data_IF_602313479426
#
_entry.id   IF_602313479426
#
_cell.length_a   1.000
_cell.length_b   1.000
_cell.length_c   1.000
_cell.angle_alpha   90.00
_cell.angle_beta   90.00
_cell.angle_gamma   90.00
#
_symmetry.space_group_name_H-M   'P 1'
#
loop_
_entity.id
_entity.type
_entity.pdbx_description
1 polymer ?
#
# COMPACT_ATOMS: atom_id res chain seq x y z
N UNK A 1 20.95 -1.52 -20.06
CA UNK A 1 21.23 -0.30 -20.39
C UNK A 1 21.58 0.56 -19.12
N UNK A 2 22.60 1.45 -19.03
CA UNK A 2 23.13 2.09 -18.09
C UNK A 2 21.76 3.09 -17.90
N UNK A 3 21.44 3.10 -16.34
CA UNK A 3 20.40 4.16 -16.03
C UNK A 3 20.65 5.43 -16.15
N UNK A 4 21.57 6.01 -16.79
CA UNK A 4 21.67 7.74 -16.78
C UNK A 4 21.17 8.62 -17.94
N UNK A 5 19.85 7.95 -18.54
CA UNK A 5 19.35 8.27 -20.01
C UNK A 5 17.63 8.57 -19.25
N UNK A 6 17.32 8.37 -17.83
CA UNK A 6 15.78 8.31 -18.05
C UNK A 6 15.72 9.57 -17.28
N UNK A 7 16.24 10.59 -16.85
CA UNK A 7 15.84 11.84 -16.41
C UNK A 7 15.72 12.96 -16.96
N UNK A 8 15.45 12.94 -18.28
CA UNK A 8 16.27 14.08 -19.21
C UNK A 8 14.33 14.23 -20.38
N UNK A 9 13.59 13.18 -20.10
CA UNK A 9 12.30 13.30 -20.81
C UNK A 9 10.94 12.89 -20.10
N UNK A 10 10.78 12.94 -18.62
CA UNK A 10 9.66 13.38 -18.37
C UNK A 10 8.73 11.96 -18.39
N UNK A 11 9.61 11.11 -18.65
CA UNK A 11 9.30 9.76 -18.82
C UNK A 11 10.20 8.98 -17.19
N UNK A 12 9.26 8.39 -16.30
CA UNK A 12 9.81 8.35 -15.20
C UNK A 12 9.82 6.66 -14.99
N UNK A 13 11.02 5.79 -14.06
CA UNK A 13 10.42 4.63 -13.91
C UNK A 13 9.14 4.63 -13.81
N UNK A 14 8.08 3.36 -13.22
CA UNK A 14 6.82 3.40 -13.39
C UNK A 14 6.64 3.33 -11.79
N UNK A 15 5.87 4.63 -11.37
CA UNK A 15 5.46 6.17 -10.68
C UNK A 15 3.86 5.80 -10.42
N UNK A 16 3.92 5.20 -8.81
CA UNK A 16 2.47 5.35 -8.38
C UNK A 16 1.39 6.55 -8.44
N UNK A 17 0.13 6.21 -8.71
CA UNK A 17 -0.85 7.52 -8.56
C UNK A 17 -0.96 7.60 -6.91
N UNK A 18 -1.25 8.78 -6.54
CA UNK A 18 -1.35 9.16 -4.97
C UNK A 18 -3.39 9.07 -5.71
N UNK A 19 -4.20 8.13 -5.70
CA UNK A 19 -6.02 8.03 -5.29
C UNK A 19 -5.88 7.53 -3.84
N UNK A 20 -6.65 8.66 -3.66
CA UNK A 20 -7.53 8.45 -1.81
C UNK A 20 -7.73 7.30 -1.83
N UNK A 21 -7.72 6.63 -0.69
CA UNK A 21 -8.55 5.10 -0.24
C UNK A 21 -9.91 5.65 0.40
N UNK A 22 -10.79 5.10 -0.37
CA UNK A 22 -12.10 4.99 -0.42
C UNK A 22 -12.41 4.95 1.04
N UNK A 23 -13.18 5.89 1.47
CA UNK A 23 -13.38 5.78 3.49
C UNK A 23 -14.59 4.80 3.36
N UNK A 24 -15.03 3.60 4.59
CA UNK A 24 -15.85 3.10 4.91
C UNK A 24 -16.82 3.81 4.99
N UNK A 25 -18.57 3.29 4.57
CA UNK A 25 -19.49 3.69 4.81
C UNK A 25 -19.68 4.22 6.20
N UNK A 26 -20.02 5.28 6.59
CA UNK A 26 -20.38 5.54 8.14
C UNK A 26 -21.95 5.08 8.69
N UNK A 27 -21.75 4.16 9.16
CA UNK A 27 -22.93 3.61 9.91
C UNK A 27 -23.36 4.80 10.69
N UNK A 28 -24.71 4.97 10.50
CA UNK A 28 -25.48 5.60 11.47
C UNK A 28 -25.51 4.89 12.88
N UNK A 29 -25.54 5.77 14.16
CA UNK A 29 -25.68 5.39 15.22
C UNK A 29 -27.39 4.81 15.48
N UNK A 30 -27.90 3.81 16.21
CA UNK A 30 -28.91 2.88 16.36
C UNK A 30 -29.94 4.15 17.48
N UNK A 31 -31.25 4.60 17.01
CA UNK A 31 -31.66 5.02 18.25
C UNK A 31 -32.04 4.09 19.62
N UNK A 32 -31.46 4.53 20.50
CA UNK A 32 -32.15 3.72 21.66
C UNK A 32 -33.34 4.94 22.16
N UNK A 33 -34.27 3.95 22.38
CA UNK A 33 -35.54 4.21 22.96
C UNK A 33 -35.53 4.25 24.54
N UNK A 34 -35.97 5.59 25.35
CA UNK A 34 -36.21 5.73 26.23
C UNK A 34 -37.39 6.72 26.73
N UNK A 35 -38.83 6.53 26.88
CA UNK A 35 -39.91 7.57 27.90
C UNK A 35 -39.87 8.52 28.64
N UNK A 36 -40.48 9.31 28.10
CA UNK A 36 -41.47 10.64 29.01
C UNK A 36 -41.10 10.29 30.28
N UNK A 37 -41.09 12.02 30.79
CA UNK A 37 -41.77 13.02 31.67
C UNK A 37 -42.31 14.30 31.04
N UNK A 38 -43.65 15.01 31.34
CA UNK A 38 -44.20 16.25 31.27
C UNK A 38 -43.19 17.51 32.41
N UNK A 39 -43.43 18.48 31.95
CA UNK A 39 -44.30 20.03 32.21
C UNK A 39 -44.09 21.31 32.21
N UNK A 40 -44.91 21.74 31.74
CA UNK A 40 -45.56 23.42 31.43
C UNK A 40 -45.02 24.36 31.82
N UNK A 41 -45.09 25.53 31.20
CA UNK A 41 -45.76 26.05 30.49
C UNK A 41 -45.57 27.87 30.51
N UNK A 42 -45.58 28.24 29.73
CA UNK A 42 -46.65 30.03 29.52
C UNK A 42 -45.67 31.20 28.75
N UNK A 43 -46.39 31.48 27.93
CA UNK A 43 -46.80 32.86 27.05
C UNK A 43 -45.85 33.55 26.68
N UNK A 44 -46.27 34.27 25.13
CA UNK A 44 -46.09 35.47 25.16
C UNK A 44 -47.11 36.72 25.31
N UNK A 45 -46.93 37.98 25.22
CA UNK A 45 -47.64 38.48 23.80
C UNK A 45 -46.66 39.49 22.94
N UNK A 46 -46.92 39.30 21.54
CA UNK A 46 -46.86 40.32 20.79
C UNK A 46 -46.68 42.22 20.63
N UNK A 47 -46.17 42.87 19.61
CA UNK A 47 -46.37 43.47 18.68
C UNK A 47 -45.45 43.85 17.63
N UNK A 48 -46.16 43.79 16.39
CA UNK A 48 -45.51 44.73 15.31
C UNK A 48 -46.97 45.99 14.79
N UNK A 49 -46.28 47.33 14.58
CA UNK A 49 -46.49 46.76 12.65
C UNK A 49 -45.72 47.68 12.34
N UNK A 50 -46.01 47.74 11.03
CA UNK A 50 -44.92 47.65 9.85
C UNK A 50 -45.06 49.28 8.72
N UNK A 51 -44.20 49.46 8.04
CA UNK A 51 -44.28 49.71 6.43
C UNK A 51 -43.00 50.28 6.15
N UNK A 52 -42.60 50.10 4.21
CA UNK A 52 -42.39 50.92 3.21
C UNK A 52 -40.49 50.39 3.15
N UNK A 53 -40.35 50.06 2.08
CA UNK A 53 -39.81 50.44 0.65
C UNK A 53 -38.98 51.15 0.74
N UNK A 54 -37.58 50.80 0.15
CA UNK A 54 -36.68 51.79 -0.98
C UNK A 54 -35.65 50.58 -1.85
N UNK A 55 -36.32 50.80 -2.84
CA UNK A 55 -34.75 49.72 -3.94
C UNK A 55 -33.87 50.77 -4.22
N UNK A 56 -32.69 50.13 -3.93
CA UNK A 56 -31.59 50.78 -5.02
C UNK A 56 -30.69 49.58 -5.18
N UNK A 57 -30.42 49.84 -6.63
CA UNK A 57 -29.58 48.63 -7.21
C UNK A 57 -27.93 49.57 -6.44
N UNK A 58 -27.27 48.81 -6.94
CA UNK A 58 -25.70 49.29 -7.13
C UNK A 58 -25.30 48.19 -8.58
N UNK A 59 -25.11 48.57 -9.95
CA UNK A 59 -23.31 48.67 -10.52
C UNK A 59 -22.59 47.44 -10.05
N UNK A 60 -22.70 46.75 -11.26
CA UNK A 60 -21.84 45.94 -11.79
C UNK A 60 -20.43 46.36 -11.52
N UNK A 61 -19.72 45.61 -10.61
CA UNK A 61 -18.01 45.97 -10.95
C UNK A 61 -17.42 44.93 -11.50
N UNK A 62 -16.87 44.78 -12.38
CA UNK A 62 -16.06 43.56 -12.91
C UNK A 62 -14.91 43.01 -11.84
N UNK A 63 -14.76 42.34 -11.02
CA UNK A 63 -14.01 41.26 -10.18
C UNK A 63 -13.26 41.09 -11.16
N UNK A 64 -11.60 40.83 -11.48
CA UNK A 64 -10.86 40.19 -11.44
C UNK A 64 -10.71 38.87 -10.43
N UNK A 65 -11.37 37.97 -11.15
CA UNK A 65 -11.30 36.68 -10.56
C UNK A 65 -9.95 35.99 -10.31
N UNK A 66 -9.03 36.29 -9.47
CA UNK A 66 -7.79 35.53 -9.51
C UNK A 66 -8.13 34.01 -9.29
N UNK A 67 -8.06 33.56 -10.54
CA UNK A 67 -7.92 31.95 -10.74
C UNK A 67 -5.98 31.84 -10.60
N UNK A 68 -6.63 30.91 -8.32
CA UNK A 68 -4.93 30.90 -8.06
C UNK A 68 -5.47 29.15 -9.09
N UNK A 69 -4.74 29.05 -9.75
CA UNK A 69 -4.68 27.98 -10.63
C UNK A 69 -3.36 26.82 -9.59
N UNK A 70 -4.20 26.24 -8.31
CA UNK A 70 -3.15 25.44 -7.36
C UNK A 70 -2.19 24.77 -8.36
N UNK A 71 -0.97 25.19 -8.55
CA UNK A 71 0.33 24.13 -8.64
C UNK A 71 -0.23 23.05 -8.11
N UNK A 72 -0.80 22.02 -8.61
CA UNK A 72 -0.25 20.72 -8.05
C UNK A 72 1.09 20.42 -8.40
N UNK A 73 2.11 20.57 -7.77
CA UNK A 73 3.21 20.15 -7.79
C UNK A 73 3.43 18.86 -7.84
N UNK A 74 3.69 18.04 -9.02
CA UNK A 74 4.07 16.47 -8.88
C UNK A 74 4.67 16.38 -7.87
N UNK A 75 4.36 15.82 -6.17
CA UNK A 75 5.51 15.81 -5.16
C UNK A 75 6.66 14.63 -5.74
N UNK A 76 7.43 15.08 -6.82
CA UNK A 76 8.79 14.16 -6.35
C UNK A 76 8.78 12.92 -5.92
N UNK A 77 8.69 11.53 -6.34
CA UNK A 77 8.80 10.40 -5.40
C UNK A 77 10.27 10.34 -4.64
N UNK A 78 10.14 10.06 -3.20
CA UNK A 78 11.39 10.36 -2.89
C UNK A 78 11.93 8.78 -2.99
N UNK A 79 12.72 8.38 -3.65
CA UNK A 79 14.06 7.23 -4.02
C UNK A 79 14.61 7.45 -3.54
N UNK A 80 15.54 6.03 -2.49
CA UNK A 80 16.09 5.29 -1.96
C UNK A 80 17.40 3.98 -2.79
N UNK A 81 18.51 4.32 -2.55
CA UNK A 81 18.96 2.98 -3.09
C UNK A 81 18.77 1.71 -2.01
N UNK A 82 18.88 0.77 -2.51
CA UNK A 82 18.83 -0.53 -1.92
C UNK A 82 19.99 -0.86 -1.62
N UNK A 83 20.20 -2.32 -0.93
CA UNK A 83 21.55 -3.37 -0.18
C UNK A 83 21.77 -4.31 -1.42
N UNK A 84 22.77 -5.16 -1.53
CA UNK A 84 23.51 -6.12 -2.06
C UNK A 84 24.23 -7.10 -0.69
N UNK A 85 23.75 -7.00 0.54
CA UNK A 85 24.79 -7.70 1.30
C UNK A 85 24.13 -9.16 1.21
N UNK A 86 22.68 -9.61 1.60
CA UNK A 86 22.66 -10.81 1.68
C UNK A 86 22.04 -10.73 3.18
N UNK A 87 22.98 -11.76 3.62
CA UNK A 87 23.23 -12.34 5.15
C UNK A 87 24.04 -11.31 5.83
N UNK A 88 25.33 -10.88 4.69
CA UNK A 88 26.19 -10.29 5.44
C UNK A 88 25.79 -9.15 6.37
N UNK A 89 26.71 -8.98 7.71
CA UNK A 89 26.74 -7.55 8.00
C UNK A 89 27.85 -7.42 8.79
N UNK A 90 27.25 -5.95 9.06
CA UNK A 90 28.93 -4.95 9.61
C UNK A 90 28.10 -4.10 10.38
N UNK A 91 29.35 -3.70 11.46
CA UNK A 91 28.94 -3.34 12.32
C UNK A 91 27.89 -3.71 13.75
N UNK A 92 27.82 -3.11 14.82
CA UNK A 92 27.14 -3.72 16.12
C UNK A 92 25.68 -3.54 15.43
N UNK A 93 25.09 -3.74 16.44
CA UNK A 93 23.39 -4.10 16.62
C UNK A 93 22.85 -2.68 16.38
N UNK A 94 23.27 -1.56 16.85
CA UNK A 94 22.89 -0.45 16.83
C UNK A 94 23.04 0.49 15.70
N UNK A 95 24.46 -0.11 15.28
CA UNK A 95 24.81 0.59 13.87
C UNK A 95 24.29 -0.02 12.59
N UNK A 96 23.77 -1.20 12.88
CA UNK A 96 23.28 -1.89 12.03
C UNK A 96 21.45 -1.28 11.64
N UNK A 97 20.78 -1.17 12.92
CA UNK A 97 19.52 -0.03 13.06
C UNK A 97 19.57 0.80 12.60
N UNK A 98 20.47 1.63 12.91
CA UNK A 98 21.17 3.19 12.15
C UNK A 98 21.08 3.29 10.61
N UNK A 99 22.02 2.28 10.33
CA UNK A 99 22.09 2.36 8.61
C UNK A 99 21.20 1.76 8.00
N UNK A 100 20.05 0.97 8.71
CA UNK A 100 18.61 0.57 8.04
C UNK A 100 17.85 1.65 8.00
N UNK A 101 17.75 2.70 8.85
CA UNK A 101 17.02 4.04 9.30
C UNK A 101 17.49 4.76 8.51
N UNK A 102 18.29 5.02 8.09
CA UNK A 102 19.06 6.24 7.40
C UNK A 102 19.13 5.89 6.01
N UNK A 103 18.77 4.69 5.19
CA UNK A 103 18.95 4.30 4.65
C UNK A 103 17.25 4.43 3.71
N UNK A 104 16.40 4.24 4.25
CA UNK A 104 14.66 3.71 4.25
C UNK A 104 13.86 5.12 4.56
N UNK A 105 14.48 5.91 6.11
CA UNK A 105 13.44 7.16 6.25
C UNK A 105 13.62 7.80 5.31
N UNK A 106 11.84 8.18 5.04
CA UNK A 106 11.45 8.79 4.05
C UNK A 106 11.40 8.28 2.40
N UNK A 107 11.67 6.99 2.42
CA UNK A 107 11.97 6.13 1.10
C UNK A 107 10.29 5.77 0.89
N UNK A 108 10.05 5.92 -0.74
CA UNK A 108 8.79 5.72 -1.46
C UNK A 108 8.78 4.58 -2.26
N UNK A 109 10.29 4.50 -2.86
CA UNK A 109 10.33 3.71 -4.12
C UNK A 109 12.34 3.40 -3.83
N UNK A 110 12.29 1.66 -3.66
CA UNK A 110 13.96 1.09 -3.36
C UNK A 110 14.41 0.84 -4.92
N UNK A 111 15.25 1.46 -5.27
CA UNK A 111 15.71 1.03 -6.56
C UNK A 111 16.76 -0.19 -6.08
N UNK A 112 16.70 -0.89 -6.03
CA UNK A 112 17.57 -1.94 -5.43
C UNK A 112 16.64 -3.34 -4.62
N UNK A 113 17.40 -4.04 -3.97
CA UNK A 113 16.32 -4.73 -2.82
C UNK A 113 16.66 -4.00 -1.56
N UNK A 114 15.23 -4.57 -0.54
CA UNK A 114 15.36 -3.76 0.71
C UNK A 114 15.76 -5.34 1.20
N UNK A 115 16.48 -5.22 2.48
CA UNK A 115 17.25 -6.26 3.24
C UNK A 115 16.92 -6.15 4.93
N UNK A 116 15.99 -6.64 5.46
CA UNK A 116 15.67 -6.52 6.65
C UNK A 116 16.21 -7.76 7.14
N UNK A 117 17.86 -7.52 7.79
CA UNK A 117 18.54 -8.34 8.47
C UNK A 117 18.92 -8.38 9.83
N UNK A 118 18.48 -9.40 10.55
CA UNK A 118 19.55 -9.33 11.86
C UNK A 118 19.20 -8.10 12.92
N UNK A 119 17.56 -7.47 12.56
CA UNK A 119 16.81 -6.83 13.82
C UNK A 119 16.44 -6.80 14.88
N UNK A 120 16.99 -6.38 15.95
CA UNK A 120 16.53 -6.39 17.23
C UNK A 120 15.16 -6.30 17.52
N UNK A 121 14.91 -6.48 19.00
CA UNK A 121 13.41 -6.29 19.98
C UNK A 121 13.21 -4.96 19.89
N UNK A 122 12.40 -4.18 20.06
CA UNK A 122 11.88 -3.38 20.48
C UNK A 122 12.70 -1.71 19.60
N UNK A 123 13.44 -1.99 18.68
CA UNK A 123 13.31 -1.14 17.44
C UNK A 123 11.98 -0.40 16.86
N UNK A 124 12.11 0.78 16.42
CA UNK A 124 11.16 1.39 15.13
C UNK A 124 11.61 1.15 14.34
N UNK A 125 10.25 0.34 13.49
CA UNK A 125 10.66 0.52 11.69
C UNK A 125 9.25 1.22 11.81
N UNK A 126 9.01 2.17 12.01
CA UNK A 126 7.52 2.84 11.65
C UNK A 126 8.26 4.09 10.32
N UNK A 127 9.34 4.26 10.20
CA UNK A 127 9.60 4.33 9.01
C UNK A 127 9.72 3.61 7.61
N UNK A 128 9.50 2.60 7.18
CA UNK A 128 9.55 1.75 6.40
C UNK A 128 8.26 1.68 6.07
N UNK A 129 7.23 1.88 6.45
CA UNK A 129 5.71 2.79 6.36
C UNK A 129 5.91 3.53 4.90
N UNK A 130 6.22 4.27 5.02
CA UNK A 130 6.97 5.36 3.53
C UNK A 130 6.77 4.51 2.20
N UNK A 131 7.41 3.00 1.91
CA UNK A 131 7.69 2.05 1.32
C UNK A 131 6.74 1.75 0.74
N UNK A 132 6.92 1.96 -0.65
CA UNK A 132 5.48 1.38 -1.76
C UNK A 132 6.12 0.84 -3.00
N UNK A 133 7.36 0.56 -3.11
CA UNK A 133 7.93 -0.42 -4.73
C UNK A 133 9.40 -0.59 -4.10
N UNK A 134 9.41 -2.18 -4.42
CA UNK A 134 11.04 -2.59 -4.34
C UNK A 134 10.75 -2.81 -5.90
N UNK A 135 12.72 -2.70 -6.72
CA UNK A 135 12.70 -2.71 -7.99
C UNK A 135 13.42 -4.67 -7.83
N UNK A 136 14.12 -4.47 -6.99
CA UNK A 136 14.64 -5.96 -6.98
C UNK A 136 13.59 -6.99 -5.88
N UNK A 137 14.62 -7.56 -5.18
CA UNK A 137 13.93 -8.56 -4.25
C UNK A 137 13.60 -7.88 -3.08
N UNK A 138 13.17 -8.23 -2.26
CA UNK A 138 13.02 -8.36 -0.54
C UNK A 138 13.22 -9.28 0.72
N UNK A 139 14.14 -8.83 1.23
CA UNK A 139 14.84 -10.00 2.45
C UNK A 139 14.00 -9.84 3.63
N UNK A 140 13.84 -10.40 4.30
CA UNK A 140 13.27 -10.57 5.92
C UNK A 140 14.06 -11.54 6.62
N UNK A 141 15.17 -11.71 7.19
CA UNK A 141 16.20 -13.05 7.51
C UNK A 141 16.78 -12.18 9.14
N UNK A 142 16.38 -13.33 10.09
CA UNK A 142 16.90 -13.36 11.44
C UNK A 142 16.99 -12.23 12.16
N UNK A 143 15.71 -11.47 12.11
CA UNK A 143 14.89 -10.41 13.15
C UNK A 143 14.17 -11.28 14.43
N UNK A 144 14.40 -10.29 15.60
CA UNK A 144 13.66 -10.87 16.81
C UNK A 144 12.75 -9.57 16.93
N UNK A 145 12.30 -8.58 16.02
CA UNK A 145 10.87 -7.88 16.28
C UNK A 145 9.82 -8.68 16.00
N UNK A 146 8.61 -7.87 16.49
CA UNK A 146 6.90 -8.58 16.38
C UNK A 146 6.69 -8.55 15.13
N UNK A 147 6.38 -6.99 14.82
CA UNK A 147 5.59 -6.82 13.72
C UNK A 147 6.37 -6.25 12.72
N UNK A 148 6.36 -6.20 11.27
CA UNK A 148 7.06 -5.34 9.94
C UNK A 148 5.72 -4.31 9.29
N UNK A 149 6.32 -2.99 9.68
CA UNK A 149 5.35 -2.57 9.37
C UNK A 149 5.34 -2.21 8.10
N UNK A 150 5.23 -2.49 6.80
CA UNK A 150 5.65 -2.56 5.31
C UNK A 150 3.67 -1.51 4.94
N UNK A 151 2.96 -1.69 5.65
CA UNK A 151 1.49 -1.47 5.56
C UNK A 151 1.23 -0.64 3.79
N UNK A 152 1.92 0.05 3.29
CA UNK A 152 2.04 0.47 1.49
C UNK A 152 2.52 -0.34 0.54
N UNK A 153 3.71 -0.73 1.15
CA UNK A 153 4.18 -1.43 0.02
C UNK A 153 3.21 -2.48 -0.90
N UNK A 154 3.30 -2.24 -1.87
CA UNK A 154 2.51 -2.53 -3.64
C UNK A 154 2.62 -3.63 -4.10
N UNK A 155 4.03 -3.26 -4.72
CA UNK A 155 5.01 -4.10 -5.86
C UNK A 155 6.36 -4.55 -5.37
N UNK A 156 7.06 -5.98 -5.81
CA UNK A 156 7.81 -6.02 -6.01
C UNK A 156 8.26 -6.30 -7.05
N UNK A 157 9.26 -5.79 -7.80
CA UNK A 157 9.44 -6.01 -9.62
C UNK A 157 10.51 -7.33 -9.80
N UNK A 158 11.15 -7.77 -9.12
CA UNK A 158 11.85 -9.14 -9.11
C UNK A 158 12.77 -8.79 -10.24
N UNK A 159 13.43 -7.45 -10.46
CA UNK A 159 14.80 -7.43 -11.38
C UNK A 159 15.95 -8.06 -10.81
N UNK A 160 15.84 -8.32 -9.89
CA UNK A 160 16.94 -9.08 -9.05
C UNK A 160 16.44 -10.52 -8.56
N UNK A 161 17.13 -11.39 -7.87
CA UNK A 161 16.44 -12.31 -7.46
C UNK A 161 17.69 -12.77 -6.27
N UNK A 162 16.79 -13.26 -4.76
CA UNK A 162 17.79 -13.58 -3.63
C UNK A 162 17.83 -15.12 -4.06
N UNK A 163 19.32 -15.75 -3.70
CA UNK A 163 19.35 -16.98 -3.82
C UNK A 163 18.99 -17.23 -5.41
N UNK A 164 19.23 -16.76 -6.29
CA UNK A 164 18.55 -16.72 -7.74
C UNK A 164 17.43 -16.94 -8.18
N UNK A 165 16.34 -17.24 -7.18
CA UNK A 165 15.14 -17.49 -7.59
C UNK A 165 13.99 -16.94 -6.91
N UNK A 166 14.12 -16.12 -6.09
CA UNK A 166 13.07 -15.55 -4.68
C UNK A 166 13.10 -13.67 -5.06
N UNK A 167 12.16 -13.48 -5.28
CA UNK A 167 11.33 -12.00 -5.20
C UNK A 167 11.02 -11.74 -3.79
N UNK A 168 10.53 -12.59 -2.95
CA UNK A 168 10.46 -12.23 -1.72
C UNK A 168 10.68 -13.36 -0.78
N UNK A 169 11.65 -12.95 0.35
CA UNK A 169 12.12 -14.32 0.98
C UNK A 169 12.69 -13.78 2.73
N UNK A 170 11.62 -14.94 3.65
CA UNK A 170 11.51 -14.57 4.73
C UNK A 170 11.43 -16.19 5.50
N UNK A 171 12.64 -15.63 6.15
CA UNK A 171 13.15 -16.79 6.88
C UNK A 171 13.61 -16.24 8.06
N UNK A 172 13.76 -17.23 8.94
CA UNK A 172 14.15 -17.82 10.50
C UNK A 172 14.20 -16.15 11.88
N UNK A 173 12.76 -15.33 11.15
CA UNK A 173 12.64 -14.10 12.11
C UNK A 173 12.60 -14.62 13.72
N UNK A 174 13.30 -15.57 14.81
CA UNK A 174 12.56 -15.67 16.14
C UNK A 174 14.45 -15.50 16.68
N UNK A 175 14.09 -15.27 17.82
CA UNK A 175 15.35 -15.46 19.01
C UNK A 175 15.77 -17.12 19.07
N UNK A 176 16.66 -17.69 18.85
CA UNK A 176 17.39 -19.17 19.83
C UNK A 176 15.56 -19.40 21.09
N UNK A 177 15.85 -18.93 21.93
CA UNK A 177 14.70 -19.13 23.11
C UNK A 177 13.26 -19.16 22.73
N UNK A 178 12.80 -18.31 21.08
CA UNK A 178 11.68 -17.86 20.75
C UNK A 178 10.87 -17.28 21.67
N UNK A 179 11.54 -16.50 22.23
CA UNK A 179 11.01 -15.33 23.41
C UNK A 179 10.47 -14.35 22.49
N UNK A 180 11.62 -13.76 21.50
CA UNK A 180 11.23 -12.94 20.77
C UNK A 180 10.66 -13.47 19.27
N UNK A 181 10.06 -13.14 18.32
CA UNK A 181 10.00 -13.57 17.19
C UNK A 181 8.94 -12.40 16.15
N UNK A 182 9.13 -12.20 15.07
CA UNK A 182 8.13 -12.04 13.76
C UNK A 182 6.72 -12.59 14.13
N UNK A 183 6.03 -12.00 14.06
CA UNK A 183 4.40 -12.41 14.42
C UNK A 183 3.59 -12.37 13.23
N UNK A 184 3.54 -10.84 12.57
CA UNK A 184 2.56 -10.24 11.43
C UNK A 184 3.90 -9.38 10.37
N UNK A 185 3.40 -9.83 9.43
CA UNK A 185 3.51 -9.42 7.97
C UNK A 185 2.52 -7.78 8.03
N UNK A 186 3.03 -6.56 7.87
CA UNK A 186 2.27 -5.64 7.75
C UNK A 186 2.10 -5.14 5.74
N UNK A 187 1.82 -6.52 5.09
CA UNK A 187 1.24 -6.28 3.81
C UNK A 187 0.41 -5.98 2.95
N UNK A 188 -0.62 -5.65 4.04
CA UNK A 188 -1.66 -5.16 3.64
C UNK A 188 -2.21 -4.61 2.55
N UNK A 189 -1.35 -4.07 1.63
CA UNK A 189 -0.82 -3.16 0.27
C UNK A 189 -0.70 -3.95 -0.65
N UNK A 190 0.51 -4.76 -0.63
CA UNK A 190 1.03 -5.72 -1.62
C UNK A 190 -0.18 -6.74 -2.37
N UNK A 191 0.22 -6.54 -3.10
CA UNK A 191 -0.86 -7.09 -4.52
C UNK A 191 -0.18 -7.23 -6.42
N UNK A 192 0.90 -7.07 -5.98
CA UNK A 192 2.07 -7.61 -7.31
C UNK A 192 3.54 -8.10 -6.90
N UNK A 193 3.55 -8.91 -7.05
CA UNK A 193 5.27 -9.40 -7.61
C UNK A 193 5.32 -9.96 -9.06
N UNK A 194 5.84 -8.95 -10.02
CA UNK A 194 6.14 -9.47 -11.30
C UNK A 194 6.65 -10.45 -11.52
N UNK A 195 7.87 -10.53 -10.99
CA UNK A 195 8.63 -11.63 -11.31
C UNK A 195 9.58 -12.39 -10.32
N UNK A 196 9.69 -13.68 -9.96
CA UNK A 196 10.24 -14.41 -8.50
C UNK A 196 9.59 -15.21 -7.71
N UNK A 197 9.77 -15.99 -7.35
CA UNK A 197 9.56 -17.37 -6.41
C UNK A 197 9.00 -16.30 -4.83
N UNK A 198 8.35 -16.27 -4.01
CA UNK A 198 8.11 -16.32 -2.78
C UNK A 198 8.52 -17.60 -1.94
N UNK A 199 9.18 -17.13 -1.01
CA UNK A 199 10.13 -18.27 0.23
C UNK A 199 9.46 -17.84 1.30
N UNK A 200 8.56 -18.80 2.44
CA UNK A 200 8.74 -18.22 3.86
C UNK A 200 8.60 -19.34 4.37
N UNK A 201 9.47 -19.65 5.27
CA UNK A 201 9.81 -21.04 6.25
C UNK A 201 10.43 -20.49 7.62
N UNK A 202 10.19 -21.10 7.89
CA UNK A 202 10.63 -21.27 9.60
C UNK A 202 10.77 -19.79 10.21
N UNK A 203 9.60 -19.49 10.23
CA UNK A 203 9.11 -18.05 10.95
C UNK A 203 7.91 -18.88 12.43
N UNK A 204 8.85 -19.12 13.33
CA UNK A 204 7.99 -19.59 14.58
C UNK A 204 6.62 -19.29 15.02
N UNK A 205 6.57 -18.33 14.95
CA UNK A 205 5.51 -17.28 15.32
C UNK A 205 5.07 -16.17 14.36
N UNK A 206 5.20 -16.41 13.13
CA UNK A 206 5.13 -15.90 12.35
C UNK A 206 3.50 -16.20 11.63
N UNK A 207 2.35 -15.80 11.81
CA UNK A 207 0.93 -16.09 11.74
C UNK A 207 0.52 -15.39 9.78
N UNK A 208 -0.86 -15.99 9.96
CA UNK A 208 -1.77 -15.35 8.75
C UNK A 208 -1.07 -15.53 7.37
N UNK A 209 0.11 -15.76 6.93
CA UNK A 209 1.19 -15.55 5.81
C UNK A 209 0.66 -17.18 5.17
N UNK A 210 -0.07 -17.99 6.20
CA UNK A 210 -0.72 -19.43 4.77
C UNK A 210 -2.36 -19.12 4.89
N UNK A 211 -2.65 -18.44 5.21
CA UNK A 211 -4.31 -17.75 4.47
C UNK A 211 -4.11 -16.69 3.16
N UNK A 212 -2.68 -16.47 3.03
CA UNK A 212 -2.52 -15.88 1.68
C UNK A 212 -3.14 -16.27 0.19
N UNK A 213 -3.60 -15.49 -0.51
CA UNK A 213 -3.80 -16.46 -2.08
C UNK A 213 -2.63 -15.67 -2.38
N UNK A 214 -1.52 -16.33 -3.12
CA UNK A 214 -0.42 -16.23 -3.69
C UNK A 214 -0.54 -16.00 -5.18
N UNK A 215 -1.53 -16.77 -5.64
CA UNK A 215 -2.18 -16.36 -6.91
C UNK A 215 -2.33 -15.48 -7.42
N UNK A 216 -3.10 -14.82 -6.56
CA UNK A 216 -3.64 -13.22 -6.78
C UNK A 216 -2.28 -12.32 -6.76
N UNK A 217 -1.48 -11.90 -5.69
CA UNK A 217 -0.17 -11.81 -5.49
C UNK A 217 0.61 -11.69 -7.24
N UNK A 218 0.93 -13.16 -7.18
CA UNK A 218 2.31 -13.30 -8.39
C UNK A 218 1.59 -13.00 -9.53
N UNK A 219 2.43 -12.51 -10.51
CA UNK A 219 2.02 -11.97 -11.69
C UNK A 219 2.11 -13.54 -12.76
N UNK A 220 3.13 -14.13 -12.56
CA UNK A 220 3.42 -15.24 -13.68
C UNK A 220 3.12 -16.35 -13.07
N UNK A 221 2.34 -17.31 -13.76
CA UNK A 221 1.67 -18.43 -13.39
C UNK A 221 3.00 -19.43 -13.25
N UNK A 222 4.27 -19.31 -13.82
CA UNK A 222 5.19 -19.99 -13.71
C UNK A 222 6.57 -20.12 -12.88
N UNK A 223 5.82 -19.01 -11.65
CA UNK A 223 6.36 -18.87 -10.34
C UNK A 223 5.60 -19.03 -9.10
N UNK A 224 6.16 -19.42 -8.09
CA UNK A 224 5.00 -20.39 -6.73
C UNK A 224 5.63 -19.43 -5.55
N UNK A 225 5.01 -19.67 -4.75
CA UNK A 225 5.08 -19.42 -3.35
C UNK A 225 5.45 -20.49 -2.57
N UNK A 226 6.33 -20.69 -1.60
CA UNK A 226 6.20 -21.82 -0.83
C UNK A 226 6.15 -21.41 0.61
N UNK A 227 5.67 -21.08 1.14
CA UNK A 227 5.12 -21.23 2.60
C UNK A 227 4.63 -22.48 3.50
N UNK A 228 5.60 -22.90 4.45
CA UNK A 228 5.82 -23.96 5.16
C UNK A 228 6.09 -23.30 6.71
N UNK A 229 6.30 -24.27 7.56
CA UNK A 229 6.76 -24.51 9.19
C UNK A 229 6.66 -22.63 9.61
N UNK A 230 5.74 -22.24 9.85
CA UNK A 230 5.20 -20.81 10.14
C UNK A 230 4.77 -21.20 11.65
N UNK A 231 4.06 -19.94 12.08
CA UNK A 231 3.71 -19.86 13.28
C UNK A 231 2.40 -21.24 13.18
N UNK A 232 2.13 -21.76 14.56
CA UNK A 232 0.78 -22.76 14.81
C UNK A 232 0.16 -21.64 15.75
N UNK A 233 -1.21 -22.43 15.67
CA UNK A 233 -2.12 -21.32 17.01
C UNK A 233 -2.64 -20.15 16.81
N UNK A 234 -2.53 -19.68 16.00
CA UNK A 234 -2.55 -18.14 15.50
C UNK A 234 -4.33 -18.25 15.37
N UNK A 235 -4.34 -16.86 15.68
CA UNK A 235 -6.29 -16.47 15.84
C UNK A 235 -6.48 -16.36 14.55
N UNK A 236 -7.76 -16.76 14.11
CA UNK A 236 -8.48 -17.01 12.72
C UNK A 236 -8.14 -15.61 12.01
N UNK A 237 -8.69 -15.14 10.89
CA UNK A 237 -8.56 -13.80 10.42
C UNK A 237 -10.49 -13.23 10.84
N UNK A 238 -10.32 -12.06 10.19
CA UNK A 238 -11.35 -11.31 10.97
C UNK A 238 -12.61 -12.00 9.90
N UNK A 239 -13.81 -12.11 10.43
CA UNK A 239 -15.01 -12.80 9.08
C UNK A 239 -15.13 -12.02 7.71
N UNK A 240 -15.00 -10.62 7.85
CA UNK A 240 -15.02 -10.08 6.66
C UNK A 240 -14.27 -10.25 5.14
N UNK A 241 -12.59 -10.84 6.00
CA UNK A 241 -11.57 -10.88 4.95
C UNK A 241 -12.26 -12.41 3.87
N UNK A 242 -12.82 -13.24 4.42
CA UNK A 242 -13.47 -13.98 3.69
C UNK A 242 -11.79 -15.49 3.75
N UNK A 243 -11.86 -15.58 5.06
CA UNK A 243 -10.29 -15.99 5.27
C UNK A 243 -8.64 -16.09 4.90
N UNK A 244 -8.16 -14.82 3.92
CA UNK A 244 -7.99 -14.40 3.63
C UNK A 244 -6.97 -12.74 4.31
N UNK A 245 -5.92 -12.98 4.98
CA UNK A 245 -5.25 -12.19 5.75
C UNK A 245 -4.10 -11.55 6.16
N UNK A 246 -3.14 -10.36 6.51
CA UNK A 246 -2.29 -10.38 6.82
C UNK A 246 -2.04 -10.20 8.26
N UNK A 247 -3.18 -10.58 8.95
CA UNK A 247 -3.37 -10.39 10.51
C UNK A 247 -4.90 -9.93 10.79
N UNK A 248 -5.27 -10.29 12.22
CA UNK A 248 -6.51 -10.63 12.91
C UNK A 248 -7.44 -9.62 12.53
N UNK A 249 -7.08 -8.05 12.47
CA UNK A 249 -8.29 -7.11 12.54
C UNK A 249 -9.05 -7.06 11.18
N UNK A 250 -10.48 -6.18 11.43
CA UNK A 250 -10.97 -6.22 9.87
C UNK A 250 -10.40 -5.40 8.42
N UNK A 251 -8.64 -4.38 9.14
CA UNK A 251 -8.29 -3.86 8.16
C UNK A 251 -6.70 -4.87 7.40
N UNK A 252 -7.05 -5.38 8.15
CA UNK A 252 -6.07 -7.08 7.80
C UNK A 252 -6.07 -7.54 6.20
N UNK A 253 -7.75 -7.68 5.79
CA UNK A 253 -7.80 -8.32 4.78
C UNK A 253 -6.74 -8.19 3.56
N UNK A 254 -6.79 -9.02 3.05
CA UNK A 254 -6.10 -9.44 1.54
C UNK A 254 -6.84 -8.55 0.67
N UNK A 255 -6.47 -7.97 -0.32
CA UNK A 255 -7.31 -7.02 -1.55
C UNK A 255 -6.57 -7.94 -2.58
N UNK A 256 -7.65 -9.10 -2.95
CA UNK A 256 -7.82 -9.20 -4.39
C UNK A 256 -7.94 -8.69 -5.53
N UNK A 257 -7.10 -8.71 -6.37
CA UNK A 257 -6.96 -7.91 -8.13
C UNK A 257 -6.67 -8.93 -8.99
N UNK A 258 -6.68 -9.79 -8.97
CA UNK A 258 -6.47 -10.84 -9.97
C UNK A 258 -7.21 -12.34 -10.23
N UNK A 259 -7.51 -13.00 -8.86
CA UNK A 259 -8.03 -14.13 -8.86
C UNK A 259 -9.30 -13.91 -8.98
N UNK A 260 -10.14 -12.95 -8.89
CA UNK A 260 -11.52 -12.50 -8.50
C UNK A 260 -12.24 -11.70 -9.71
N UNK A 261 -11.34 -11.80 -10.41
CA UNK A 261 -11.65 -10.98 -11.94
C UNK A 261 -12.03 -11.85 -12.41
N UNK A 262 -13.14 -11.14 -13.60
CA UNK A 262 -14.05 -11.85 -14.52
C UNK A 262 -13.25 -12.30 -15.67
N UNK A 263 -13.39 -13.24 -16.68
CA UNK A 263 -12.31 -14.21 -17.21
C UNK A 263 -11.80 -13.60 -18.89
N UNK A 264 -12.52 -12.29 -18.82
CA UNK A 264 -12.48 -10.97 -19.85
C UNK A 264 -11.54 -9.82 -19.81
N UNK A 265 -11.06 -10.02 -18.21
CA UNK A 265 -9.52 -9.28 -17.89
C UNK A 265 -8.32 -9.92 -17.84
N UNK A 266 -8.00 -9.27 -18.76
CA UNK A 266 -6.16 -9.49 -19.33
C UNK A 266 -5.09 -9.40 -18.18
N UNK A 267 -5.72 -8.85 -17.18
CA UNK A 267 -4.91 -8.57 -16.00
C UNK A 267 -5.61 -8.65 -14.73
N UNK A 268 -5.26 -7.28 -14.44
CA UNK A 268 -5.83 -7.19 -13.07
C UNK A 268 -7.76 -6.23 -13.18
N UNK A 269 -8.16 -6.47 -12.03
CA UNK A 269 -9.17 -5.41 -12.04
C UNK A 269 -9.38 -4.96 -10.38
N UNK A 270 -10.51 -4.32 -10.24
CA UNK A 270 -10.99 -3.19 -9.06
C UNK A 270 -12.37 -4.04 -8.49
N UNK A 271 -12.90 -5.16 -9.27
CA UNK A 271 -14.11 -5.71 -8.72
C UNK A 271 -14.16 -6.98 -9.64
N UNK A 272 -15.03 -7.92 -9.80
CA UNK A 272 -15.11 -9.08 -9.98
C UNK A 272 -16.05 -9.28 -11.32
N UNK A 273 -17.34 -8.07 -11.80
CA UNK A 273 -17.83 -8.14 -13.00
C UNK A 273 -16.70 -7.88 -14.09
N UNK A 274 -17.13 -8.35 -15.66
CA UNK A 274 -16.72 -7.90 -16.71
C UNK A 274 -16.60 -6.41 -17.18
N UNK A 275 -17.13 -5.61 -16.73
CA UNK A 275 -17.07 -4.11 -17.01
C UNK A 275 -15.92 -3.52 -15.15
N UNK A 276 -15.19 -3.96 -14.64
CA UNK A 276 -14.31 -3.54 -13.26
C UNK A 276 -12.72 -4.24 -13.45
N UNK A 277 -12.36 -4.27 -14.96
CA UNK A 277 -11.46 -4.70 -15.49
C UNK A 277 -10.11 -3.32 -15.52
N UNK A 278 -8.93 -3.71 -14.92
CA UNK A 278 -8.45 -2.76 -15.47
C UNK A 278 -7.93 -2.24 -16.45
N UNK A 279 -6.93 -1.21 -16.91
CA UNK A 279 -5.78 -1.22 -17.89
C UNK A 279 -5.32 -2.29 -18.18
N UNK A 280 -4.16 -3.07 -18.97
CA UNK A 280 -3.43 -3.70 -19.14
C UNK A 280 -2.05 -3.35 -18.85
N UNK A 281 -1.64 -1.97 -18.77
CA UNK A 281 -0.75 -1.48 -18.19
C UNK A 281 -0.40 -1.18 -16.50
N UNK A 282 -1.87 -1.61 -15.98
CA UNK A 282 -1.79 -1.48 -14.84
C UNK A 282 -0.93 -2.68 -14.33
N UNK A 283 -0.58 -2.40 -13.00
CA UNK A 283 0.30 -3.51 -12.27
C UNK A 283 -0.53 -3.25 -10.77
N UNK A 284 -0.41 -4.76 -10.35
CA UNK A 284 -0.59 -4.55 -8.87
C UNK A 284 -2.86 -4.07 -8.36
N UNK A 285 -2.97 -3.84 -9.72
CA UNK A 285 -4.67 -2.92 -9.35
C UNK A 285 -4.99 -1.26 -10.17
N UNK A 286 -5.99 -1.13 -9.68
CA UNK A 286 -6.76 0.14 -10.11
C UNK A 286 -7.74 0.72 -9.70
N UNK A 287 -8.20 2.12 -9.60
CA UNK A 287 -9.73 2.16 -9.25
C UNK A 287 -10.67 2.56 -10.05
N UNK A 288 -10.14 2.48 -11.25
CA UNK A 288 -10.78 2.24 -13.04
C UNK A 288 -10.13 1.57 -13.87
N UNK A 289 -11.08 1.67 -15.10
CA UNK A 289 -10.53 1.22 -16.12
C UNK A 289 -9.59 1.84 -17.29
N UNK A 290 -9.09 3.16 -16.59
CA UNK A 290 -8.45 3.74 -17.65
C UNK A 290 -6.76 3.51 -16.88
N UNK A 291 -5.71 4.01 -18.06
CA UNK A 291 -4.12 4.01 -17.71
C UNK A 291 -3.45 4.71 -16.70
N UNK A 292 -4.51 5.99 -16.72
CA UNK A 292 -4.31 6.86 -15.80
C UNK A 292 -4.60 6.37 -14.02
N UNK A 293 -5.44 5.30 -14.31
CA UNK A 293 -6.28 4.95 -12.62
C UNK A 293 -5.32 3.52 -11.72
N UNK A 294 -4.30 3.45 -12.03
CA UNK A 294 -3.82 2.24 -12.09
C UNK A 294 -3.05 2.46 -11.00
N UNK A 295 -2.94 1.33 -9.77
CA UNK A 295 -1.71 1.53 -8.39
C UNK A 295 -0.64 2.10 -9.02
N UNK A 296 0.04 1.01 -9.89
CA UNK A 296 1.43 1.39 -10.13
C UNK A 296 1.50 1.03 -11.60
N UNK A 297 2.24 1.62 -12.49
CA UNK A 297 2.41 1.25 -13.57
C UNK A 297 3.65 0.27 -13.94
N UNK A 298 2.88 -0.96 -15.12
CA UNK A 298 3.23 -1.90 -15.25
C UNK A 298 5.01 -1.79 -15.95
N UNK A 299 4.65 -1.15 -16.91
CA UNK A 299 6.04 -0.65 -17.58
C UNK A 299 6.53 1.09 -17.38
N UNK A 300 6.13 2.10 -18.12
CA UNK A 300 6.30 3.11 -17.89
C UNK A 300 5.21 3.71 -17.09
N UNK A 301 5.55 5.08 -16.61
CA UNK A 301 4.81 6.61 -16.22
C UNK A 301 5.43 7.36 -16.64
N UNK A 302 4.50 8.02 -17.72
CA UNK A 302 4.52 9.21 -18.37
C UNK A 302 3.29 10.32 -17.61
N UNK A 303 3.65 11.12 -16.88
CA UNK A 303 2.57 12.30 -16.77
C UNK A 303 1.92 11.89 -15.96
N UNK A 304 1.90 10.99 -15.34
CA UNK A 304 0.50 9.84 -15.24
C UNK A 304 -0.67 9.34 -15.80
N UNK A 305 -0.04 8.59 -16.74
CA UNK A 305 -0.59 7.69 -17.73
C UNK A 305 0.59 6.52 -17.39
N UNK A 306 0.20 5.27 -17.25
CA UNK A 306 1.21 3.96 -17.76
C UNK A 306 0.85 3.51 -18.84
N UNK A 307 2.31 3.39 -19.35
CA UNK A 307 2.72 3.77 -20.98
C UNK A 307 3.48 2.60 -21.39
N UNK A 308 3.00 1.35 -22.40
CA UNK A 308 4.19 0.63 -22.77
C UNK A 308 5.32 0.80 -23.13
N UNK A 309 5.68 1.69 -23.37
CA UNK A 309 7.01 3.09 -23.82
C UNK A 309 7.25 4.56 -23.66
N UNK A 310 8.27 4.83 -23.17
CA UNK A 310 8.62 6.02 -23.32
C UNK A 310 8.35 6.95 -25.10
N UNK A 311 7.65 8.22 -25.06
CA UNK A 311 7.53 8.88 -26.30
C UNK A 311 8.97 8.36 -27.07
N UNK A 312 8.76 7.83 -28.28
CA UNK A 312 10.28 8.34 -28.76
C UNK A 312 10.20 10.20 -29.42
N UNK A 313 11.92 10.20 -29.29
CA UNK A 313 11.76 12.00 -29.79
C UNK A 313 11.55 11.49 -31.76
#
# INVERSE_FOLDING_TARGET
MPFGFLLKHGCDPPRFFNTPLPQPPKVPPHAGKRSDQQRSSRRAPSRDPAIMKSSRSPSFLPGLVFFLWSLRSAASQAVCAGTLNGLSVTGDAQQRYQTLYKMYNNCEIVMGNLEIVLIEQNKDLSFLQSIREVTGYVLIAMNVFTYLPLQNLRMIRGTQYYEEKYALYIILNYEKNVTHALHQLGFNQLTEILSGDVYIRKNKQLCHVETIDWDDIIREPKFHAMVLDNGENCSPCHENCNGHCWGPGPEDCQKLTKTICAPQCNGRCFGPNPNECCHDECAGGCTGPLKTECFACRHFNDSGACETRCPHR
#
